data_IF_707384302610
#
_entry.id   IF_707384302610
#
_cell.length_a   1.000
_cell.length_b   1.000
_cell.length_c   1.000
_cell.angle_alpha   90.00
_cell.angle_beta   90.00
_cell.angle_gamma   90.00
#
_symmetry.space_group_name_H-M   'P 1'
#
loop_
_entity.id
_entity.type
_entity.pdbx_description
1 polymer ?
#
# COMPACT_ATOMS: atom_id res chain seq x y z
N UNK A 1 -12.41 52.45 -37.97
CA UNK A 1 -11.54 52.22 -36.90
C UNK A 1 -11.89 51.29 -35.88
N UNK A 2 -11.40 50.28 -35.92
CA UNK A 2 -12.30 48.61 -35.13
C UNK A 2 -11.07 49.48 -33.27
N UNK A 3 -12.19 49.69 -32.68
CA UNK A 3 -10.87 49.28 -30.92
C UNK A 3 -10.76 48.20 -30.78
N UNK A 4 -9.48 48.35 -30.29
CA UNK A 4 -8.74 47.23 -30.24
C UNK A 4 -8.69 46.97 -28.92
N UNK A 5 -8.88 48.28 -27.90
CA UNK A 5 -8.46 47.65 -26.50
C UNK A 5 -9.34 46.54 -25.88
N UNK A 6 -10.79 46.69 -25.75
CA UNK A 6 -11.28 44.81 -25.09
C UNK A 6 -10.74 43.86 -25.67
N UNK A 7 -10.00 43.56 -26.78
CA UNK A 7 -9.55 42.26 -27.36
C UNK A 7 -8.36 41.92 -26.97
N UNK A 8 -7.33 43.47 -26.91
CA UNK A 8 -5.60 43.37 -26.13
C UNK A 8 -6.25 42.78 -24.67
N UNK A 9 -6.64 43.38 -23.90
CA UNK A 9 -7.25 43.19 -22.30
C UNK A 9 -7.63 41.65 -22.47
N UNK A 10 -8.68 40.97 -22.80
CA UNK A 10 -8.60 39.53 -23.29
C UNK A 10 -7.83 38.74 -23.27
N UNK A 11 -7.17 39.20 -24.40
CA UNK A 11 -5.84 38.40 -24.93
C UNK A 11 -4.84 38.61 -23.70
N UNK A 12 -4.20 39.56 -23.09
CA UNK A 12 -3.77 39.60 -21.85
C UNK A 12 -3.92 39.46 -21.06
N UNK A 13 -5.27 38.99 -20.32
CA UNK A 13 -5.74 38.58 -18.99
C UNK A 13 -5.78 36.58 -19.75
N UNK A 14 -5.86 35.87 -20.50
CA UNK A 14 -5.94 35.03 -21.23
C UNK A 14 -4.90 34.30 -21.30
N UNK A 15 -3.40 35.34 -21.58
CA UNK A 15 -2.17 35.05 -21.78
C UNK A 15 -1.24 34.96 -20.13
N UNK A 16 -1.90 35.76 -19.22
CA UNK A 16 -1.61 35.60 -17.91
C UNK A 16 -2.16 34.43 -17.17
N UNK A 17 -2.94 34.09 -17.53
CA UNK A 17 -4.08 32.36 -16.81
C UNK A 17 -3.13 31.56 -17.52
N UNK A 18 -2.57 31.15 -18.96
CA UNK A 18 -1.65 30.34 -19.78
C UNK A 18 -0.21 30.47 -18.89
N UNK A 19 -0.21 31.23 -18.88
CA UNK A 19 1.26 31.44 -18.10
C UNK A 19 1.66 30.53 -17.22
N UNK A 20 0.61 31.31 -15.93
CA UNK A 20 0.60 30.33 -14.58
C UNK A 20 0.36 28.87 -14.44
N UNK A 21 -0.86 28.58 -15.42
CA UNK A 21 -0.94 27.44 -15.51
C UNK A 21 0.29 26.87 -16.47
N UNK A 22 1.04 26.67 -17.58
CA UNK A 22 1.85 26.02 -17.93
C UNK A 22 3.29 26.10 -17.12
N UNK A 23 3.52 27.08 -15.85
CA UNK A 23 4.45 27.46 -15.20
C UNK A 23 4.33 25.84 -13.72
N UNK A 24 2.83 25.96 -13.81
CA UNK A 24 2.97 24.87 -12.26
C UNK A 24 3.86 23.36 -12.67
N UNK A 25 4.55 22.95 -13.82
CA UNK A 25 5.13 21.99 -13.57
C UNK A 25 6.90 22.13 -13.61
N UNK A 26 6.98 23.47 -13.47
CA UNK A 26 8.06 24.56 -13.76
C UNK A 26 9.01 24.99 -12.78
N UNK A 27 8.50 25.36 -11.61
CA UNK A 27 8.61 25.69 -10.06
C UNK A 27 9.89 24.74 -9.49
N UNK A 28 10.09 23.60 -9.98
CA UNK A 28 11.02 23.06 -9.64
C UNK A 28 12.53 23.01 -10.86
N UNK A 29 11.96 23.48 -11.96
CA UNK A 29 12.94 23.71 -12.75
C UNK A 29 13.61 24.85 -12.75
N UNK A 30 12.97 25.89 -12.41
CA UNK A 30 13.40 27.23 -11.97
C UNK A 30 14.70 27.69 -10.95
N UNK A 31 14.69 26.89 -10.35
CA UNK A 31 15.97 26.68 -8.68
C UNK A 31 16.94 26.03 -9.58
N UNK A 32 17.32 25.25 -10.39
CA UNK A 32 18.31 24.53 -10.91
C UNK A 32 17.95 24.17 -12.51
N UNK A 33 18.08 24.50 -13.79
CA UNK A 33 18.31 24.29 -14.95
C UNK A 33 19.51 23.82 -15.36
N UNK A 34 20.66 22.71 -15.44
CA UNK A 34 21.60 22.06 -16.42
C UNK A 34 21.24 21.31 -17.37
N UNK A 35 20.92 21.80 -18.57
CA UNK A 35 21.22 21.21 -19.74
C UNK A 35 19.45 20.79 -19.94
N UNK A 36 18.73 21.38 -21.03
CA UNK A 36 19.76 20.80 -22.52
C UNK A 36 19.10 21.48 -23.63
N UNK A 37 19.98 21.78 -24.16
CA UNK A 37 19.89 22.41 -25.68
C UNK A 37 19.76 21.51 -26.98
N UNK A 38 18.49 21.98 -28.06
CA UNK A 38 18.73 21.24 -29.60
C UNK A 38 18.40 22.46 -30.49
N UNK A 39 19.30 22.27 -32.04
CA UNK A 39 19.14 22.83 -32.59
C UNK A 39 18.47 21.84 -33.80
N UNK A 40 17.61 22.27 -34.90
CA UNK A 40 17.13 23.10 -35.23
C UNK A 40 15.78 23.14 -35.99
N UNK A 41 14.72 23.95 -35.59
CA UNK A 41 12.92 23.84 -35.52
C UNK A 41 12.85 25.52 -35.98
N UNK A 42 11.38 25.71 -35.84
CA UNK A 42 11.15 27.03 -35.89
C UNK A 42 12.23 27.98 -34.88
N UNK A 43 12.83 29.22 -35.48
CA UNK A 43 13.81 30.04 -34.75
C UNK A 43 13.13 30.29 -33.11
N UNK A 44 11.70 30.24 -32.88
CA UNK A 44 11.31 30.35 -32.03
C UNK A 44 11.20 29.25 -31.14
N UNK A 45 10.76 27.94 -32.03
CA UNK A 45 10.55 26.78 -31.53
C UNK A 45 12.03 25.78 -30.94
N UNK A 46 11.91 25.83 -29.44
CA UNK A 46 12.94 24.52 -29.61
C UNK A 46 12.41 23.17 -29.69
N UNK A 47 13.31 22.39 -30.44
CA UNK A 47 13.05 20.95 -30.43
C UNK A 47 13.55 19.96 -29.06
N UNK A 48 13.30 18.91 -28.24
CA UNK A 48 13.58 18.32 -27.75
C UNK A 48 14.66 17.18 -28.09
N UNK A 49 14.96 16.40 -28.14
CA UNK A 49 15.85 15.67 -28.71
C UNK A 49 16.35 14.28 -27.41
N UNK A 50 15.68 13.22 -27.13
CA UNK A 50 16.08 12.71 -25.85
C UNK A 50 17.19 11.52 -26.89
N UNK A 51 18.16 11.43 -25.77
CA UNK A 51 19.27 10.06 -26.03
C UNK A 51 19.42 9.21 -24.79
N UNK A 52 19.64 7.94 -24.61
CA UNK A 52 19.60 7.26 -23.60
C UNK A 52 18.18 6.55 -23.48
N UNK A 53 17.83 5.22 -22.72
CA UNK A 53 17.07 5.00 -22.15
C UNK A 53 16.59 5.89 -20.86
N UNK A 54 15.69 6.46 -21.62
CA UNK A 54 14.67 7.52 -20.60
C UNK A 54 13.87 6.53 -18.96
N UNK A 55 13.81 5.35 -19.13
CA UNK A 55 13.42 4.81 -18.41
C UNK A 55 14.15 3.27 -17.86
N UNK A 56 14.58 3.00 -16.53
CA UNK A 56 15.29 2.72 -16.30
C UNK A 56 14.99 0.75 -16.33
N UNK A 57 15.62 0.23 -16.77
CA UNK A 57 15.66 -1.58 -17.11
C UNK A 57 15.09 -1.92 -15.85
N UNK A 58 15.42 -1.94 -14.88
CA UNK A 58 15.09 -2.05 -13.63
C UNK A 58 15.65 -1.14 -12.33
N UNK A 59 14.26 -0.72 -11.43
CA UNK A 59 14.58 0.04 -9.62
C UNK A 59 14.02 -1.01 -8.78
N UNK A 60 15.37 -1.37 -8.53
CA UNK A 60 15.11 -2.41 -7.22
C UNK A 60 14.49 -1.33 -6.00
N UNK A 61 13.41 -1.91 -5.60
CA UNK A 61 12.59 -1.60 -4.17
C UNK A 61 13.35 -2.22 -3.41
N UNK A 62 13.59 -3.52 -3.09
CA UNK A 62 14.45 -4.67 -2.29
C UNK A 62 14.41 -6.25 -2.88
N UNK A 63 14.90 -6.52 -1.93
CA UNK A 63 15.00 -7.83 -2.21
C UNK A 63 15.43 -8.61 -0.84
N UNK A 64 14.44 -10.53 -0.99
CA UNK A 64 14.24 -10.65 0.47
C UNK A 64 14.15 -12.44 0.21
N UNK A 65 15.29 -13.17 1.11
CA UNK A 65 15.00 -14.07 1.23
C UNK A 65 13.22 -15.01 1.67
N UNK A 66 13.12 -15.38 0.68
CA UNK A 66 11.77 -16.15 0.67
C UNK A 66 11.57 -17.22 1.26
N UNK A 67 12.44 -18.07 1.72
CA UNK A 67 12.21 -19.87 2.30
C UNK A 67 13.70 -20.32 1.55
N UNK A 68 13.94 -20.87 2.47
CA UNK A 68 15.38 -22.03 1.92
C UNK A 68 16.12 -22.02 1.05
N UNK A 69 15.47 -21.73 0.17
CA UNK A 69 15.67 -21.91 -1.60
C UNK A 69 15.44 -20.72 -2.28
N UNK A 70 14.78 -20.11 -1.91
CA UNK A 70 13.85 -18.87 -2.37
C UNK A 70 14.03 -17.67 -2.34
N UNK A 71 13.84 -16.65 -3.43
CA UNK A 71 14.58 -15.37 -3.26
C UNK A 71 13.48 -14.57 -4.13
N UNK A 72 13.21 -13.32 -3.63
CA UNK A 72 12.26 -12.29 -4.60
C UNK A 72 13.02 -11.15 -4.42
N UNK A 73 13.06 -10.67 -5.85
CA UNK A 73 13.47 -9.45 -5.83
C UNK A 73 11.89 -7.92 -6.00
N UNK A 74 12.05 -7.21 -5.95
CA UNK A 74 10.71 -6.30 -6.29
C UNK A 74 11.17 -5.19 -6.49
N UNK A 75 10.91 -4.62 -7.61
CA UNK A 75 11.05 -3.51 -8.01
C UNK A 75 9.85 -2.82 -8.75
N UNK A 76 10.49 -1.67 -9.86
CA UNK A 76 9.85 -0.91 -11.09
C UNK A 76 10.90 -1.17 -12.42
N UNK A 77 10.07 -1.41 -13.52
CA UNK A 77 10.90 -1.83 -14.55
C UNK A 77 10.34 -0.94 -15.46
N UNK A 78 10.63 -0.04 -17.06
CA UNK A 78 9.88 0.25 -18.05
C UNK A 78 9.07 -0.36 -18.48
N UNK A 79 7.80 0.10 -18.46
CA UNK A 79 6.36 -0.64 -19.19
C UNK A 79 6.72 -0.34 -20.67
N UNK A 80 7.37 0.46 -21.42
CA UNK A 80 7.81 0.41 -22.83
C UNK A 80 8.52 -1.06 -23.08
N UNK A 81 9.53 -1.34 -22.26
CA UNK A 81 10.51 -2.46 -22.60
C UNK A 81 9.54 -3.87 -22.18
N UNK A 82 8.87 -3.57 -20.93
CA UNK A 82 7.88 -5.21 -20.96
C UNK A 82 7.16 -5.39 -22.10
N UNK A 83 6.33 -4.32 -22.41
CA UNK A 83 5.44 -4.70 -23.74
C UNK A 83 6.30 -5.05 -25.17
N UNK A 84 7.09 -4.54 -25.06
CA UNK A 84 7.91 -4.71 -26.80
C UNK A 84 9.06 -5.13 -26.44
N UNK A 85 10.09 -5.34 -25.86
CA UNK A 85 11.28 -5.55 -25.39
C UNK A 85 11.08 -7.09 -25.18
N UNK A 86 10.37 -7.32 -24.43
CA UNK A 86 10.00 -8.80 -23.51
C UNK A 86 11.67 -8.70 -22.41
N UNK A 87 12.09 -8.07 -21.80
CA UNK A 87 13.09 -8.62 -20.72
C UNK A 87 12.66 -9.47 -19.68
N UNK A 88 13.71 -10.52 -19.43
CA UNK A 88 13.80 -11.90 -18.80
C UNK A 88 14.92 -11.65 -18.09
N UNK A 89 15.03 -12.23 -17.19
CA UNK A 89 16.03 -12.59 -15.82
C UNK A 89 16.33 -13.63 -15.83
N UNK A 90 17.63 -13.69 -15.08
CA UNK A 90 18.71 -14.78 -14.25
C UNK A 90 18.94 -14.47 -12.81
N UNK A 91 18.60 -15.25 -12.18
CA UNK A 91 19.65 -15.48 -10.90
C UNK A 91 21.15 -15.82 -10.73
N UNK A 92 21.97 -15.19 -9.84
CA UNK A 92 22.68 -16.71 -9.47
C UNK A 92 23.03 -16.10 -7.85
N UNK A 93 24.07 -17.27 -7.71
CA UNK A 93 23.92 -16.97 -5.81
C UNK A 93 25.77 -17.23 -5.89
N UNK A 94 26.59 -16.05 -5.26
CA UNK A 94 27.82 -16.27 -5.21
C UNK A 94 28.61 -16.27 -3.64
N UNK A 95 28.85 -17.33 -3.41
CA UNK A 95 29.02 -17.38 -2.09
C UNK A 95 30.97 -16.24 -1.77
N UNK A 96 30.76 -16.33 -0.28
CA UNK A 96 31.78 -15.00 0.22
C UNK A 96 33.08 -15.66 -0.03
N UNK A 97 32.80 -17.00 0.18
CA UNK A 97 34.16 -17.95 -0.04
C UNK A 97 34.42 -18.80 -1.23
N UNK A 98 34.85 -18.02 -1.81
CA UNK A 98 35.69 -18.89 -2.92
C UNK A 98 36.85 -19.91 -2.67
N UNK A 99 36.22 -21.17 -2.50
CA UNK A 99 37.42 -22.20 -2.14
C UNK A 99 36.79 -23.22 -3.30
N UNK A 100 37.91 -23.45 -3.99
CA UNK A 100 37.84 -24.66 -5.58
C UNK A 100 36.61 -25.35 -5.41
N UNK A 101 35.82 -25.82 -3.79
CA UNK A 101 34.23 -26.42 -3.97
C UNK A 101 33.17 -25.76 -4.39
N UNK A 102 33.46 -24.20 -3.85
CA UNK A 102 32.11 -23.57 -3.46
C UNK A 102 31.42 -22.74 -4.85
N UNK A 103 30.73 -23.98 -5.94
CA UNK A 103 30.44 -23.01 -6.82
C UNK A 103 29.65 -21.78 -6.98
N UNK A 104 29.52 -20.91 -7.80
CA UNK A 104 28.43 -20.05 -8.24
C UNK A 104 27.11 -21.12 -8.50
N UNK A 105 25.59 -20.92 -7.67
CA UNK A 105 24.70 -21.71 -8.02
C UNK A 105 23.95 -20.77 -8.93
N UNK A 106 22.98 -21.25 -10.29
CA UNK A 106 22.26 -20.30 -10.55
C UNK A 106 21.06 -21.13 -10.39
N UNK A 107 19.75 -20.09 -10.44
CA UNK A 107 18.55 -20.25 -10.30
C UNK A 107 18.04 -20.54 -11.66
N UNK A 108 16.18 -20.95 -11.62
CA UNK A 108 15.43 -20.41 -12.17
C UNK A 108 14.56 -18.94 -11.82
N UNK A 109 14.58 -18.15 -12.30
CA UNK A 109 13.85 -16.70 -12.31
C UNK A 109 12.87 -16.61 -12.65
N UNK A 110 11.64 -16.49 -12.22
CA UNK A 110 10.12 -16.32 -12.30
C UNK A 110 10.01 -14.60 -12.29
N UNK A 111 9.07 -14.35 -13.08
CA UNK A 111 8.73 -12.83 -13.25
C UNK A 111 7.40 -12.91 -13.53
N UNK A 112 7.09 -11.85 -12.43
CA UNK A 112 5.65 -11.37 -12.45
C UNK A 112 5.20 -9.98 -12.07
N UNK A 113 4.31 -9.86 -13.22
CA UNK A 113 3.75 -8.52 -13.15
C UNK A 113 2.62 -8.40 -12.39
N UNK A 114 2.61 -8.22 -11.04
CA UNK A 114 1.37 -8.23 -10.15
C UNK A 114 0.41 -7.15 -10.27
N UNK A 115 0.89 -6.02 -11.37
CA UNK A 115 0.24 -4.99 -11.60
C UNK A 115 -0.96 -4.78 -12.52
N UNK A 116 -0.88 -6.00 -13.19
CA UNK A 116 -2.48 -6.65 -14.35
C UNK A 116 -2.00 -5.25 -15.33
N UNK A 117 -0.74 -4.88 -15.67
CA UNK A 117 -1.04 -3.83 -16.77
C UNK A 117 -1.43 -2.18 -16.02
N UNK A 118 -1.57 -1.93 -15.03
CA UNK A 118 -1.97 -0.74 -14.69
C UNK A 118 -1.01 -0.11 -14.62
N UNK A 119 0.38 0.02 -14.42
CA UNK A 119 1.35 0.47 -14.73
C UNK A 119 1.67 1.88 -15.97
N UNK A 120 2.03 2.89 -15.61
CA UNK A 120 1.86 3.70 -16.49
C UNK A 120 3.87 3.75 -16.66
N UNK A 121 4.73 5.19 -16.91
CA UNK A 121 5.71 4.72 -17.19
C UNK A 121 6.75 3.29 -16.36
N UNK A 122 6.73 3.01 -15.41
CA UNK A 122 6.80 2.01 -14.53
C UNK A 122 5.56 1.18 -14.71
N UNK A 123 5.98 0.03 -14.53
CA UNK A 123 5.20 -1.55 -14.36
C UNK A 123 6.27 -2.13 -13.10
N UNK A 124 5.24 -2.85 -12.19
CA UNK A 124 5.66 -3.86 -11.32
C UNK A 124 6.48 -4.78 -11.39
N UNK A 125 7.61 -5.01 -11.00
CA UNK A 125 8.17 -6.68 -11.26
C UNK A 125 8.15 -7.53 -10.29
N UNK A 126 8.03 -8.89 -10.02
CA UNK A 126 8.42 -9.75 -8.74
C UNK A 126 8.91 -10.74 -9.58
N UNK A 127 10.82 -10.56 -9.15
CA UNK A 127 11.67 -11.55 -9.91
C UNK A 127 11.66 -12.46 -8.76
N UNK A 128 11.32 -14.03 -8.67
CA UNK A 128 11.12 -14.87 -7.90
C UNK A 128 12.08 -15.61 -8.36
N UNK A 129 13.21 -15.79 -7.80
CA UNK A 129 14.89 -17.07 -8.17
C UNK A 129 14.15 -18.23 -7.00
N UNK A 130 14.48 -19.12 -7.79
CA UNK A 130 14.46 -20.41 -6.93
C UNK A 130 15.60 -21.58 -7.30
N UNK A 131 16.59 -22.09 -6.10
CA UNK A 131 17.04 -22.56 -6.14
C UNK A 131 16.98 -23.91 -5.96
N UNK A 132 17.93 -25.14 -6.78
CA UNK A 132 18.12 -26.22 -6.50
C UNK A 132 18.12 -26.68 -5.13
N UNK A 133 19.11 -26.11 -4.40
CA UNK A 133 19.63 -26.02 -3.16
C UNK A 133 19.52 -25.05 -2.28
N UNK A 134 19.59 -25.06 -1.24
CA UNK A 134 20.16 -23.61 -0.12
C UNK A 134 20.87 -23.14 -0.63
N UNK A 135 21.40 -22.31 -1.31
CA UNK A 135 22.73 -20.99 -1.42
C UNK A 135 23.80 -21.38 -0.33
N UNK A 136 22.82 -21.17 0.62
CA UNK A 136 23.85 -20.09 2.14
C UNK A 136 23.47 -21.29 2.95
N UNK A 137 23.68 -22.23 2.70
CA UNK A 137 23.22 -23.62 3.92
C UNK A 137 24.82 -23.92 5.13
N UNK A 138 25.64 -23.38 4.37
CA UNK A 138 26.52 -23.26 5.36
C UNK A 138 27.04 -22.28 6.44
N UNK A 139 25.81 -21.27 6.01
CA UNK A 139 25.70 -19.58 6.76
C UNK A 139 26.71 -18.76 6.33
N UNK A 140 27.98 -19.16 5.67
CA UNK A 140 29.31 -18.37 5.32
C UNK A 140 29.26 -17.05 4.30
N UNK A 141 27.81 -16.73 4.14
CA UNK A 141 27.45 -15.33 3.52
C UNK A 141 27.41 -15.63 1.99
N UNK A 142 27.31 -14.65 1.46
CA UNK A 142 27.23 -14.56 -0.16
C UNK A 142 26.33 -13.75 -0.54
N UNK A 143 25.95 -13.36 -2.10
CA UNK A 143 25.31 -12.29 -2.88
C UNK A 143 24.27 -13.41 -4.03
N UNK A 144 23.39 -12.64 -3.81
CA UNK A 144 22.04 -12.47 -4.86
C UNK A 144 22.98 -11.69 -6.26
N UNK A 145 22.78 -12.85 -6.76
CA UNK A 145 23.18 -11.51 -8.45
C UNK A 145 21.79 -11.70 -9.36
N UNK A 146 21.41 -10.46 -9.62
CA UNK A 146 20.20 -10.77 -10.47
C UNK A 146 20.75 -9.94 -11.79
N UNK A 147 20.21 -10.81 -12.75
CA UNK A 147 20.90 -10.29 -14.47
C UNK A 147 19.51 -10.02 -15.10
N UNK A 148 19.34 -8.79 -15.08
CA UNK A 148 17.98 -8.47 -15.66
C UNK A 148 18.46 -7.73 -17.42
N UNK A 149 17.43 -8.63 -18.50
CA UNK A 149 18.47 -8.71 -19.62
C UNK A 149 17.05 -7.55 -20.77
N UNK A 150 17.86 -6.38 -21.54
CA UNK A 150 16.76 -5.76 -21.82
C UNK A 150 15.61 -6.23 -23.42
N UNK A 151 16.31 -7.95 -23.47
CA UNK A 151 15.22 -8.21 -24.53
C UNK A 151 14.93 -9.82 -24.91
N UNK A 152 14.98 -10.67 -25.41
CA UNK A 152 15.14 -11.92 -25.85
C UNK A 152 16.20 -12.21 -26.05
N UNK A 153 17.03 -11.02 -26.61
CA UNK A 153 18.39 -11.41 -26.58
C UNK A 153 19.41 -11.27 -25.27
N UNK A 154 20.29 -12.46 -25.40
CA UNK A 154 20.85 -12.69 -24.04
C UNK A 154 22.33 -11.45 -24.32
N UNK A 155 22.86 -10.29 -25.31
CA UNK A 155 23.54 -9.93 -25.53
C UNK A 155 23.86 -9.10 -24.61
N UNK A 156 22.69 -8.23 -24.11
CA UNK A 156 22.71 -7.12 -23.34
C UNK A 156 22.02 -6.82 -21.86
N UNK A 157 22.38 -6.86 -20.92
CA UNK A 157 22.36 -6.84 -19.77
C UNK A 157 22.70 -6.11 -19.08
N UNK A 158 22.15 -5.89 -17.26
CA UNK A 158 22.58 -5.59 -16.38
C UNK A 158 22.74 -6.38 -15.80
N UNK A 159 23.96 -6.45 -14.52
CA UNK A 159 24.62 -7.56 -13.20
C UNK A 159 23.82 -6.22 -12.26
N UNK A 160 22.62 -7.42 -11.24
CA UNK A 160 23.12 -6.29 -10.56
C UNK A 160 23.05 -7.01 -8.69
N UNK A 161 23.75 -6.62 -7.60
CA UNK A 161 23.63 -6.92 -6.90
C UNK A 161 22.83 -7.05 -6.00
N UNK A 162 21.56 -7.61 -6.15
CA UNK A 162 20.09 -7.48 -5.49
C UNK A 162 20.06 -7.63 -4.00
N UNK A 163 20.88 -8.62 -3.49
CA UNK A 163 20.91 -9.09 -2.23
C UNK A 163 22.25 -9.13 -1.59
N UNK A 164 22.23 -9.32 -0.10
CA UNK A 164 24.14 -9.94 0.30
C UNK A 164 23.39 -10.45 1.63
N UNK A 165 23.67 -12.05 2.04
CA UNK A 165 23.67 -12.40 3.27
C UNK A 165 25.00 -12.20 3.80
N UNK A 166 25.26 -11.64 5.55
CA UNK A 166 26.30 -11.52 5.95
C UNK A 166 26.49 -13.18 6.54
N UNK A 167 27.55 -13.36 7.28
CA UNK A 167 28.05 -14.66 7.72
C UNK A 167 27.38 -15.16 8.64
N UNK A 168 26.68 -15.56 9.19
CA UNK A 168 25.50 -15.88 9.84
C UNK A 168 24.21 -15.90 10.72
N UNK A 169 24.35 -14.54 9.30
CA UNK A 169 22.72 -14.06 9.24
C UNK A 169 21.60 -15.24 8.85
N UNK A 170 21.79 -16.60 8.08
CA UNK A 170 20.73 -17.26 7.89
C UNK A 170 20.28 -18.14 8.83
N UNK A 171 18.40 -17.70 9.01
CA UNK A 171 18.29 -18.62 9.80
C UNK A 171 16.88 -19.22 9.29
N UNK A 172 16.73 -20.35 9.40
CA UNK A 172 16.02 -21.48 8.58
C UNK A 172 14.72 -21.69 9.54
N UNK A 173 15.05 -21.29 10.75
CA UNK A 173 13.84 -21.66 11.93
C UNK A 173 12.47 -20.30 11.15
N UNK A 174 12.77 -19.12 10.96
CA UNK A 174 12.34 -18.46 10.55
C UNK A 174 11.18 -18.37 9.50
N UNK A 175 11.53 -19.12 8.68
CA UNK A 175 10.57 -20.04 7.54
C UNK A 175 9.92 -21.13 7.93
N UNK A 176 9.49 -21.40 9.13
CA UNK A 176 8.63 -22.41 9.87
C UNK A 176 7.69 -21.44 10.62
N UNK A 177 6.71 -22.03 11.23
CA UNK A 177 5.99 -21.67 12.65
C UNK A 177 6.65 -22.16 13.80
N UNK A 178 6.24 -21.70 15.39
CA UNK A 178 5.99 -20.14 15.18
C UNK A 178 6.01 -19.09 14.93
N UNK A 179 5.43 -17.90 13.95
CA UNK A 179 5.64 -16.76 13.70
C UNK A 179 5.34 -15.88 15.01
N UNK A 180 5.83 -14.65 14.95
CA UNK A 180 6.13 -13.57 15.92
C UNK A 180 4.75 -13.28 15.63
N UNK A 181 3.90 -13.02 14.60
CA UNK A 181 2.57 -12.25 14.68
C UNK A 181 1.57 -13.31 14.64
N UNK A 182 0.40 -13.29 14.71
CA UNK A 182 -1.08 -14.20 14.42
C UNK A 182 -1.27 -13.42 12.96
N UNK A 183 -1.61 -12.14 13.26
CA UNK A 183 -2.19 -10.81 12.15
C UNK A 183 -1.21 -9.99 11.66
N UNK A 184 -1.05 -9.41 10.38
CA UNK A 184 0.05 -8.71 10.00
C UNK A 184 -1.15 -7.70 8.92
N UNK A 185 -0.87 -6.42 9.01
CA UNK A 185 -1.17 -5.08 8.23
C UNK A 185 -0.56 -4.76 7.51
N UNK A 186 -0.56 -4.68 5.98
CA UNK A 186 0.28 -4.52 5.56
C UNK A 186 -0.52 -3.36 4.38
N UNK A 187 -0.75 -1.79 4.53
CA UNK A 187 -1.28 -1.16 4.09
C UNK A 187 -0.54 -0.46 2.51
N UNK A 188 -1.52 -0.15 1.64
CA UNK A 188 -0.95 0.46 0.65
C UNK A 188 -0.69 2.15 0.93
N UNK A 189 0.41 2.24 0.18
CA UNK A 189 1.31 3.98 0.20
C UNK A 189 0.01 4.84 0.79
N UNK A 190 0.48 5.41 1.77
CA UNK A 190 -0.05 6.46 2.76
C UNK A 190 0.23 8.19 1.97
N UNK A 191 -0.42 8.59 1.34
CA UNK A 191 -0.20 10.12 0.49
C UNK A 191 -1.36 11.01 0.69
N UNK A 192 -0.89 11.99 0.21
CA UNK A 192 -2.00 13.09 0.05
C UNK A 192 -1.82 13.75 1.80
N UNK A 193 -2.84 14.60 2.25
CA UNK A 193 -3.23 15.20 3.10
C UNK A 193 -3.87 14.29 4.18
N UNK A 194 -3.68 13.25 5.21
CA UNK A 194 -4.17 12.28 5.48
C UNK A 194 -4.47 13.04 7.08
N UNK A 195 -5.55 12.82 7.51
CA UNK A 195 -6.50 13.49 8.95
C UNK A 195 -6.01 12.68 10.13
N UNK A 196 -4.70 13.31 11.29
CA UNK A 196 -4.81 12.69 12.44
C UNK A 196 -5.38 11.87 13.48
N UNK A 197 -6.98 12.43 13.33
CA UNK A 197 -8.18 11.88 14.08
C UNK A 197 -8.50 10.96 12.97
N UNK A 198 -8.24 10.93 12.26
CA UNK A 198 -9.12 9.19 11.04
C UNK A 198 -8.15 8.23 11.45
N UNK A 199 -6.89 8.77 11.50
CA UNK A 199 -5.57 7.96 11.34
C UNK A 199 -5.72 7.49 12.84
N UNK A 200 -6.00 8.23 13.86
CA UNK A 200 -5.68 7.67 15.45
C UNK A 200 -7.03 6.61 15.62
N UNK A 201 -8.19 6.73 14.98
CA UNK A 201 -9.35 6.45 15.19
C UNK A 201 -9.12 4.75 14.50
N UNK A 202 -8.65 4.63 13.21
CA UNK A 202 -8.29 3.29 12.49
C UNK A 202 -7.40 2.48 13.19
N UNK A 203 -6.39 2.90 13.74
CA UNK A 203 -5.52 2.24 14.83
C UNK A 203 -5.86 1.93 16.04
N UNK A 204 -6.55 2.91 16.66
CA UNK A 204 -7.04 1.93 18.25
C UNK A 204 -8.36 1.24 17.60
N UNK A 205 -8.65 1.32 16.76
CA UNK A 205 -9.87 0.62 15.85
C UNK A 205 -9.13 -1.04 15.75
N UNK A 206 -7.85 -1.00 14.75
CA UNK A 206 -7.24 -2.45 14.26
C UNK A 206 -6.78 -3.04 15.73
N UNK A 207 -5.60 -2.19 16.10
CA UNK A 207 -5.04 -2.85 17.73
C UNK A 207 -6.05 -3.36 18.24
N UNK A 208 -7.17 -2.72 18.88
CA UNK A 208 -7.90 -3.81 19.41
C UNK A 208 -8.55 -4.76 18.69
N UNK A 209 -9.16 -4.87 17.46
CA UNK A 209 -9.54 -5.62 16.65
C UNK A 209 -8.42 -7.00 16.07
N UNK A 210 -7.36 -6.50 15.90
CA UNK A 210 -6.61 -8.26 15.72
C UNK A 210 -5.96 -8.08 17.18
N UNK A 211 -5.97 -7.49 18.08
CA UNK A 211 -4.71 -7.98 19.51
C UNK A 211 -3.87 -7.82 19.58
N UNK A 212 -3.27 -8.52 20.57
CA UNK A 212 -2.15 -8.15 21.11
C UNK A 212 -1.05 -9.01 19.85
N UNK A 213 -1.05 -10.05 19.33
CA UNK A 213 -0.73 -10.84 18.32
C UNK A 213 -0.26 -10.00 16.83
N UNK A 214 -0.71 -8.64 16.86
CA UNK A 214 -0.86 -8.19 15.69
C UNK A 214 0.36 -7.34 15.43
N UNK A 215 0.73 -6.62 13.85
CA UNK A 215 2.08 -5.96 13.48
C UNK A 215 1.39 -5.12 12.39
N UNK A 216 1.65 -3.63 12.38
CA UNK A 216 1.11 -3.07 11.31
C UNK A 216 2.36 -2.30 10.75
N UNK A 217 2.19 -2.53 8.85
CA UNK A 217 3.50 -1.41 8.19
C UNK A 217 2.77 -0.86 7.70
N UNK A 218 3.18 0.34 7.73
CA UNK A 218 2.58 1.94 6.59
C UNK A 218 4.23 1.84 6.02
N UNK A 219 3.60 2.87 4.80
CA UNK A 219 4.71 3.33 4.07
C UNK A 219 4.44 4.71 3.10
N UNK A 220 4.56 5.74 3.99
CA UNK A 220 4.50 6.74 3.91
C UNK A 220 5.32 7.66 2.58
N UNK A 221 4.46 7.44 1.84
CA UNK A 221 4.33 8.59 0.47
C UNK A 221 4.13 9.91 0.45
N UNK A 222 4.47 10.53 1.38
CA UNK A 222 4.29 11.90 1.55
C UNK A 222 2.76 12.49 2.21
N UNK A 223 2.26 11.10 2.70
CA UNK A 223 0.92 11.14 3.21
C UNK A 223 0.54 11.94 5.07
N UNK A 224 2.08 11.14 5.69
CA UNK A 224 2.55 11.68 7.11
C UNK A 224 3.25 12.68 7.78
N UNK A 225 1.93 13.66 7.88
CA UNK A 225 2.38 14.91 8.24
C UNK A 225 2.85 14.70 9.96
N UNK A 226 2.91 15.71 10.78
CA UNK A 226 3.73 15.75 12.04
C UNK A 226 2.50 15.13 13.09
N UNK A 227 1.40 15.79 12.83
CA UNK A 227 0.52 15.33 13.21
C UNK A 227 0.03 13.76 13.72
N UNK A 228 -0.26 13.38 12.35
CA UNK A 228 -0.27 12.34 11.97
C UNK A 228 1.04 10.99 12.60
N UNK A 229 2.12 11.68 12.28
CA UNK A 229 3.76 10.91 13.24
C UNK A 229 2.80 10.78 14.63
N UNK A 230 2.99 12.04 15.26
CA UNK A 230 1.99 12.37 16.78
C UNK A 230 1.26 10.57 16.94
N UNK A 231 0.15 10.69 16.24
CA UNK A 231 -0.81 9.26 16.66
C UNK A 231 -0.58 7.94 16.57
N UNK A 232 0.54 7.95 15.48
CA UNK A 232 1.20 6.68 15.44
C UNK A 232 2.37 6.67 16.04
N UNK A 233 2.74 7.01 16.56
CA UNK A 233 4.29 7.30 17.32
C UNK A 233 4.67 6.23 18.36
N UNK A 234 3.35 6.62 19.20
CA UNK A 234 2.88 5.77 20.46
C UNK A 234 3.15 4.14 20.02
N UNK A 235 2.48 3.63 19.19
CA UNK A 235 2.23 2.89 18.74
C UNK A 235 3.65 1.63 18.06
N UNK A 236 4.29 3.12 17.42
CA UNK A 236 6.02 2.58 16.81
C UNK A 236 6.67 2.26 18.28
N UNK A 237 6.57 2.95 19.64
CA UNK A 237 6.98 2.90 20.65
C UNK A 237 7.13 1.19 21.29
N UNK A 238 5.88 0.95 21.24
CA UNK A 238 5.48 -0.65 21.60
C UNK A 238 5.91 -1.43 20.69
N UNK A 239 6.45 -0.70 19.74
CA UNK A 239 6.65 -1.80 18.48
C UNK A 239 5.81 -2.89 17.55
N UNK A 240 4.65 -2.17 17.86
CA UNK A 240 3.21 -2.46 16.69
C UNK A 240 3.41 -1.82 15.20
N UNK A 241 3.68 -0.58 15.71
CA UNK A 241 3.91 -0.39 14.25
C UNK A 241 5.05 0.06 13.46
N UNK A 242 5.17 -0.20 12.31
CA UNK A 242 6.23 -0.14 11.49
C UNK A 242 5.99 1.18 10.89
N UNK A 243 6.60 2.01 10.72
CA UNK A 243 6.87 3.56 9.30
C UNK A 243 7.67 3.27 8.79
N UNK A 244 7.59 2.88 6.96
CA UNK A 244 8.70 3.22 5.88
C UNK A 244 8.30 4.41 5.35
N UNK A 245 9.73 5.41 5.21
CA UNK A 245 9.56 6.71 4.10
C UNK A 245 9.98 5.50 3.22
N UNK A 246 8.88 6.59 2.09
CA UNK A 246 9.03 6.03 0.56
C UNK A 246 8.68 6.92 -0.40
N UNK A 247 8.98 8.09 -0.09
CA UNK A 247 8.71 9.55 -0.69
C UNK A 247 9.60 9.68 -2.04
N UNK A 248 10.69 8.79 -2.08
CA UNK A 248 11.29 8.78 -3.18
C UNK A 248 10.44 8.15 -4.55
N UNK A 249 9.96 7.16 -4.30
CA UNK A 249 8.71 6.68 -5.28
C UNK A 249 8.57 7.37 -6.02
N UNK A 250 8.10 9.14 -5.67
CA UNK A 250 7.48 10.16 -6.45
C UNK A 250 8.17 10.30 -7.61
N UNK A 251 9.60 9.57 -7.61
CA UNK A 251 10.33 9.77 -9.02
C UNK A 251 9.98 8.89 -10.04
N UNK A 252 9.24 7.86 -9.70
CA UNK A 252 8.84 6.50 -11.08
C UNK A 252 7.76 6.63 -10.87
N UNK A 253 7.06 7.32 -12.14
CA UNK A 253 5.26 7.02 -12.69
C UNK A 253 5.25 5.46 -12.39
N UNK A 254 4.71 5.42 -11.30
CA UNK A 254 3.54 3.60 -11.85
C UNK A 254 2.27 4.18 -10.98
N UNK A 255 1.59 3.18 -11.00
CA UNK A 255 0.52 3.36 -11.00
C UNK A 255 0.03 3.68 -9.23
N UNK A 256 -0.86 4.58 -9.09
CA UNK A 256 -1.57 4.93 -7.69
C UNK A 256 -0.78 5.14 -6.56
N UNK A 257 0.70 5.98 -6.54
CA UNK A 257 1.53 5.63 -5.80
C UNK A 257 2.57 4.65 -5.61
N UNK A 258 2.10 4.24 -6.55
CA UNK A 258 3.25 3.18 -6.78
C UNK A 258 2.91 1.57 -5.77
N UNK A 259 1.52 1.77 -5.39
CA UNK A 259 0.56 1.01 -4.43
C UNK A 259 1.31 -0.62 -4.84
N UNK A 260 0.84 -0.92 -6.03
CA UNK A 260 1.50 -2.59 -6.26
C UNK A 260 2.99 -2.75 -5.65
N UNK A 261 3.95 -1.72 -6.09
CA UNK A 261 5.13 -1.80 -5.64
C UNK A 261 5.08 -2.42 -4.54
N UNK A 262 4.51 -1.14 -3.48
CA UNK A 262 4.29 -1.47 -1.74
C UNK A 262 3.75 -2.50 -1.15
N UNK A 263 2.91 -2.77 -1.44
CA UNK A 263 2.36 -4.54 -1.54
C UNK A 263 3.07 -5.66 -1.00
N UNK A 264 3.81 -5.42 -2.55
CA UNK A 264 4.69 -6.67 -3.19
C UNK A 264 6.06 -6.51 -2.10
N UNK A 265 6.53 -5.26 -1.27
CA UNK A 265 7.40 -5.02 -0.59
C UNK A 265 7.30 -5.60 0.78
N UNK A 266 6.09 -5.21 1.36
CA UNK A 266 5.60 -5.71 2.29
C UNK A 266 5.33 -6.80 2.37
N UNK A 267 4.81 -7.39 1.46
CA UNK A 267 4.87 -9.15 1.53
C UNK A 267 5.80 -9.79 1.67
N UNK A 268 6.94 -9.55 0.66
CA UNK A 268 7.89 -10.23 0.96
C UNK A 268 8.93 -9.93 1.56
N UNK A 269 8.90 -9.01 2.35
CA UNK A 269 9.60 -8.44 3.86
C UNK A 269 9.07 -9.41 4.78
N UNK A 270 7.84 -9.16 5.03
CA UNK A 270 6.81 -10.38 6.21
C UNK A 270 6.42 -11.71 5.77
N UNK A 271 6.84 -11.59 4.66
CA UNK A 271 6.49 -13.21 4.12
C UNK A 271 6.37 -14.32 4.94
N UNK A 272 7.44 -14.40 6.34
CA UNK A 272 7.29 -15.22 7.21
C UNK A 272 7.12 -14.65 8.74
N UNK A 273 6.49 -13.85 8.46
CA UNK A 273 6.05 -12.88 9.88
C UNK A 273 4.75 -13.43 10.61
N UNK A 274 3.85 -13.68 10.20
CA UNK A 274 2.26 -13.76 10.13
C UNK A 274 1.74 -15.09 9.98
N UNK A 275 0.66 -15.63 10.57
CA UNK A 275 -0.10 -16.27 9.93
C UNK A 275 -1.14 -16.21 8.76
N UNK A 276 -1.25 -14.78 9.19
CA UNK A 276 -2.63 -13.88 7.77
C UNK A 276 -2.06 -12.63 7.96
N UNK A 277 -2.08 -12.21 6.75
CA UNK A 277 -1.45 -10.72 6.46
C UNK A 277 -3.08 -10.34 5.83
N UNK A 278 -2.95 -9.03 6.22
CA UNK A 278 -4.76 -8.49 5.55
C UNK A 278 -3.72 -7.56 4.56
N UNK A 279 -4.44 -6.79 3.75
CA UNK A 279 -4.53 -5.83 2.55
C UNK A 279 -5.37 -5.13 2.45
N UNK A 280 -5.90 -3.70 3.66
CA UNK A 280 -6.63 -3.11 3.32
C UNK A 280 -6.86 -1.51 3.16
N UNK A 281 -7.36 -0.33 2.76
CA UNK A 281 -6.83 0.93 3.24
C UNK A 281 -7.37 1.66 4.62
N UNK A 282 -6.78 2.94 4.82
CA UNK A 282 -6.98 3.53 6.15
C UNK A 282 -8.39 4.42 6.40
N UNK A 283 -9.13 4.24 5.20
CA UNK A 283 -10.45 4.74 5.80
C UNK A 283 -11.71 3.75 5.45
N UNK A 284 -10.62 1.96 5.90
CA UNK A 284 -11.89 0.79 6.10
C UNK A 284 -11.35 -0.24 7.55
N UNK A 285 -12.97 -0.42 7.86
CA UNK A 285 -12.55 -1.25 9.31
C UNK A 285 -13.55 -2.40 8.69
N UNK A 286 -12.66 -3.23 9.59
CA UNK A 286 -12.93 -4.84 9.31
C UNK A 286 -13.68 -5.30 10.20
N UNK A 287 -15.08 -6.02 10.27
CA UNK A 287 -15.86 -6.15 11.02
C UNK A 287 -16.22 -7.61 10.78
N UNK A 288 -16.67 -8.30 12.61
CA UNK A 288 -17.38 -9.46 12.28
C UNK A 288 -18.88 -9.17 13.16
N UNK A 289 -19.70 -9.72 11.73
CA UNK A 289 -21.20 -9.65 11.81
C UNK A 289 -21.92 -10.38 13.01
N UNK A 290 -21.32 -11.38 13.31
CA UNK A 290 -21.38 -12.07 14.69
C UNK A 290 -20.73 -11.83 16.20
N UNK A 291 -21.08 -11.33 17.02
CA UNK A 291 -20.75 -10.79 18.19
C UNK A 291 -20.68 -11.73 18.94
N UNK A 292 -20.91 -13.41 18.75
CA UNK A 292 -20.51 -14.67 19.39
C UNK A 292 -18.90 -14.98 18.51
N UNK A 293 -18.56 -14.54 17.75
CA UNK A 293 -17.28 -15.07 16.75
C UNK A 293 -16.13 -13.91 16.94
N UNK A 294 -15.48 -15.21 17.28
CA UNK A 294 -13.74 -14.24 17.26
C UNK A 294 -13.09 -14.38 15.71
N UNK A 295 -12.30 -13.63 15.73
CA UNK A 295 -11.23 -13.40 14.29
C UNK A 295 -10.75 -14.48 14.17
N UNK A 296 -9.84 -15.28 15.37
CA UNK A 296 -9.57 -16.65 14.48
C UNK A 296 -10.37 -17.46 14.38
N UNK A 297 -11.39 -17.44 14.80
CA UNK A 297 -12.60 -18.71 14.71
C UNK A 297 -12.89 -18.85 13.49
N UNK A 298 -12.89 -17.62 12.91
CA UNK A 298 -13.42 -17.13 11.38
C UNK A 298 -12.38 -18.19 10.33
N UNK A 299 -11.29 -17.19 10.94
CA UNK A 299 -9.84 -17.78 10.37
C UNK A 299 -9.36 -19.12 9.79
N UNK A 300 -9.66 -19.69 11.17
CA UNK A 300 -9.60 -21.24 11.50
C UNK A 300 -10.63 -21.97 10.34
N UNK A 301 -12.03 -21.63 10.16
CA UNK A 301 -12.69 -22.32 9.10
C UNK A 301 -12.57 -21.89 7.78
N UNK A 302 -11.61 -20.80 7.45
CA UNK A 302 -11.52 -20.51 6.04
C UNK A 302 -9.65 -20.65 6.00
N UNK A 303 -8.70 -21.55 6.61
CA UNK A 303 -7.85 -22.06 6.61
C UNK A 303 -7.18 -23.11 5.64
N UNK A 304 -8.15 -23.62 5.24
CA UNK A 304 -8.10 -24.40 3.89
C UNK A 304 -7.54 -23.76 2.45
N UNK A 305 -8.16 -22.40 2.49
CA UNK A 305 -7.88 -21.42 1.55
C UNK A 305 -6.45 -20.63 1.95
N UNK A 306 -5.60 -20.57 0.93
CA UNK A 306 -4.56 -19.53 0.86
C UNK A 306 -5.05 -17.85 1.54
N UNK A 307 -6.11 -17.43 0.44
CA UNK A 307 -6.61 -16.19 0.85
C UNK A 307 -7.99 -15.96 0.58
N UNK A 308 -8.58 -15.30 1.15
CA UNK A 308 -9.81 -15.24 1.11
C UNK A 308 -10.45 -12.96 1.46
N UNK A 309 -11.29 -13.26 -0.18
CA UNK A 309 -11.54 -11.74 -0.18
C UNK A 309 -13.12 -11.25 1.41
N UNK A 310 -12.97 -10.28 1.43
CA UNK A 310 -13.94 -9.56 2.34
C UNK A 310 -14.83 -8.54 1.63
N UNK A 311 -15.94 -8.38 2.14
CA UNK A 311 -16.73 -7.82 1.17
C UNK A 311 -17.18 -6.68 2.35
N UNK A 312 -17.45 -5.36 1.16
CA UNK A 312 -17.94 -4.39 1.78
C UNK A 312 -19.08 -3.54 1.74
N UNK A 313 -19.24 -3.40 2.98
CA UNK A 313 -20.32 -2.38 3.33
C UNK A 313 -19.91 -0.24 3.51
N UNK A 314 -20.03 -0.18 2.26
CA UNK A 314 -20.46 1.23 1.96
C UNK A 314 -20.45 2.29 2.92
N UNK A 315 -20.45 3.48 3.39
CA UNK A 315 -20.70 4.24 4.49
C UNK A 315 -21.09 5.53 3.18
N UNK A 316 -21.84 6.04 3.93
CA UNK A 316 -21.57 7.84 3.69
C UNK A 316 -20.60 8.17 4.62
N UNK A 317 -19.96 9.29 3.27
CA UNK A 317 -19.00 9.96 4.29
C UNK A 317 -19.53 11.54 4.52
N UNK A 318 -20.52 11.80 4.30
CA UNK A 318 -21.22 12.97 4.39
C UNK A 318 -22.39 12.92 5.59
N UNK A 319 -23.22 11.97 5.48
CA UNK A 319 -24.78 11.87 6.46
C UNK A 319 -24.44 11.68 8.08
N UNK A 320 -25.61 12.50 8.44
CA UNK A 320 -25.46 12.27 9.47
C UNK A 320 -26.44 12.78 10.26
N UNK A 321 -26.82 12.16 11.56
CA UNK A 321 -28.23 12.69 11.87
C UNK A 321 -28.50 13.94 12.83
N UNK A 322 -29.40 14.80 12.69
CA UNK A 322 -29.96 16.21 13.32
C UNK A 322 -29.54 15.88 14.86
N UNK A 323 -29.30 15.52 15.24
CA UNK A 323 -29.27 14.79 16.76
C UNK A 323 -28.80 16.28 17.74
N UNK A 324 -29.33 17.56 18.44
CA UNK A 324 -29.26 18.73 18.92
C UNK A 324 -28.04 18.02 20.37
N UNK A 325 -28.35 16.94 20.50
CA UNK A 325 -27.51 16.56 21.51
C UNK A 325 -26.28 15.74 21.40
N UNK A 326 -26.22 15.90 20.33
CA UNK A 326 -24.49 15.12 20.35
C UNK A 326 -23.50 16.20 19.62
N UNK A 327 -22.80 16.31 19.91
CA UNK A 327 -21.37 17.40 19.73
C UNK A 327 -20.47 16.51 18.78
N UNK A 328 -20.75 16.59 17.63
CA UNK A 328 -20.37 15.90 16.68
C UNK A 328 -18.64 15.95 16.45
N UNK A 329 -18.03 17.29 16.63
CA UNK A 329 -16.50 17.58 16.62
C UNK A 329 -15.77 17.04 17.42
N UNK A 330 -16.49 16.29 18.74
CA UNK A 330 -16.02 14.84 19.70
C UNK A 330 -15.89 13.85 19.51
N UNK A 331 -16.74 13.20 18.30
CA UNK A 331 -17.01 12.01 18.06
C UNK A 331 -16.31 11.76 17.05
N UNK A 332 -16.03 10.45 16.84
CA UNK A 332 -15.44 9.42 16.14
C UNK A 332 -16.13 9.57 13.99
N UNK A 333 -15.38 9.29 13.31
CA UNK A 333 -16.16 9.31 12.28
C UNK A 333 -17.08 7.78 12.08
N UNK A 334 -16.52 6.55 12.71
CA UNK A 334 -17.53 5.56 12.93
C UNK A 334 -18.46 5.71 13.88
N UNK A 335 -18.65 6.71 14.65
CA UNK A 335 -19.62 7.11 15.77
C UNK A 335 -20.72 7.93 15.04
N UNK A 336 -20.19 8.99 14.23
CA UNK A 336 -21.39 9.43 13.28
C UNK A 336 -21.64 9.92 12.11
N UNK A 337 -20.87 8.82 11.43
CA UNK A 337 -21.13 8.50 10.19
C UNK A 337 -21.80 7.06 9.86
N UNK A 338 -23.42 6.92 9.87
CA UNK A 338 -24.12 5.91 10.36
C UNK A 338 -25.21 5.57 9.01
N UNK A 339 -24.68 5.82 7.76
CA UNK A 339 -25.84 5.76 7.23
C UNK A 339 -25.17 4.80 5.98
N UNK A 340 -25.47 3.59 6.00
CA UNK A 340 -24.85 2.67 4.89
C UNK A 340 -25.61 2.37 3.60
N UNK A 341 -24.80 2.44 2.30
CA UNK A 341 -25.56 2.30 1.10
C UNK A 341 -26.37 0.92 1.02
N UNK A 342 -27.67 0.73 0.54
CA UNK A 342 -28.06 -0.52 0.93
C UNK A 342 -28.61 -1.19 -0.12
N UNK A 343 -27.80 -0.60 -1.79
CA UNK A 343 -27.93 -1.22 -2.97
C UNK A 343 -27.23 -2.55 -2.60
N UNK A 344 -27.83 -3.56 -3.15
CA UNK A 344 -27.86 -4.59 -3.72
C UNK A 344 -27.31 -5.20 -4.83
N UNK A 345 -26.38 -6.52 -5.11
CA UNK A 345 -26.48 -6.61 -6.44
C UNK A 345 -25.28 -5.73 -7.25
N UNK A 346 -24.56 -4.62 -6.63
CA UNK A 346 -24.03 -4.19 -7.33
C UNK A 346 -21.99 -4.80 -6.90
N UNK A 347 -21.48 -4.60 -8.30
CA UNK A 347 -20.27 -4.74 -7.84
C UNK A 347 -19.17 -3.67 -7.24
N UNK A 348 -18.71 -4.25 -5.79
CA UNK A 348 -18.12 -3.65 -5.00
C UNK A 348 -16.37 -3.82 -4.59
N UNK A 349 -15.52 -3.19 -4.45
CA UNK A 349 -14.34 -3.33 -4.35
C UNK A 349 -14.23 -4.36 -2.84
N UNK A 350 -13.01 -5.25 -3.11
CA UNK A 350 -13.13 -6.06 -2.42
C UNK A 350 -11.81 -6.15 -1.75
N UNK A 351 -11.62 -6.25 0.23
CA UNK A 351 -10.31 -6.43 0.01
C UNK A 351 -9.95 -8.09 0.65
N UNK A 352 -8.55 -8.00 1.14
CA UNK A 352 -8.57 -9.09 1.39
C UNK A 352 -7.65 -9.72 2.50
N UNK A 353 -7.52 -11.00 3.41
CA UNK A 353 -6.44 -11.36 3.90
C UNK A 353 -5.77 -12.80 3.29
N UNK A 354 -4.63 -13.39 3.35
CA UNK A 354 -3.72 -14.13 2.70
C UNK A 354 -2.65 -14.85 3.65
N UNK A 355 -2.64 -15.73 3.39
CA UNK A 355 -1.01 -16.77 4.18
C UNK A 355 -0.12 -16.24 3.23
N UNK A 356 0.73 -15.02 3.36
CA UNK A 356 1.83 -14.47 3.08
C UNK A 356 2.97 -15.64 2.51
N UNK A 357 3.26 -16.92 3.53
CA UNK A 357 4.13 -18.10 3.14
C UNK A 357 3.49 -18.77 1.54
N UNK A 358 2.15 -18.81 0.98
CA UNK A 358 2.04 -19.29 -0.25
C UNK A 358 2.02 -18.32 -1.33
N UNK A 359 2.38 -17.34 -1.23
CA UNK A 359 2.08 -16.21 -2.13
C UNK A 359 3.62 -15.83 -2.83
N UNK A 360 3.62 -15.35 -4.29
CA UNK A 360 4.84 -15.26 -4.74
C UNK A 360 4.64 -13.93 -5.54
N UNK A 361 3.61 -13.02 -5.45
CA UNK A 361 2.95 -12.08 -5.58
C UNK A 361 1.95 -11.41 -5.06
N UNK A 362 1.28 -10.01 -4.91
CA UNK A 362 -0.33 -9.34 -4.49
C UNK A 362 -0.33 -8.45 -5.19
N UNK A 363 -2.11 -7.90 -4.93
CA UNK A 363 -2.29 -7.53 -5.74
C UNK A 363 -3.03 -6.20 -4.55
N UNK A 364 -3.80 -5.44 -5.03
CA UNK A 364 -4.51 -4.37 -3.96
C UNK A 364 -5.91 -4.67 -3.65
N UNK A 365 -6.76 -6.03 -4.60
CA UNK A 365 -7.68 -6.42 -4.22
C UNK A 365 -7.95 -7.94 -3.83
N UNK A 366 -6.79 -8.37 -4.74
CA UNK A 366 -6.72 -9.41 -4.51
C UNK A 366 -4.85 -10.22 -4.93
N UNK A 367 -4.64 -11.66 -4.61
CA UNK A 367 -3.72 -11.85 -5.36
C UNK A 367 -4.28 -12.88 -6.22
N UNK A 368 -3.25 -13.02 -7.55
CA UNK A 368 -3.80 -14.53 -8.44
C UNK A 368 -2.32 -15.06 -8.73
N UNK A 369 -1.45 -14.62 -7.91
CA UNK A 369 0.09 -15.66 -8.10
C UNK A 369 0.31 -16.21 -6.36
N UNK A 370 -0.90 -17.21 -6.53
CA UNK A 370 -0.93 -17.88 -4.69
C UNK A 370 -1.00 -19.59 -5.02
N UNK A 371 0.17 -20.32 -4.34
CA UNK A 371 -0.46 -21.67 -4.57
C UNK A 371 -1.65 -21.73 -3.25
N UNK A 372 -2.58 -22.33 -3.92
CA UNK A 372 -3.80 -23.18 -3.03
C UNK A 372 -5.21 -21.72 -3.71
N UNK A 373 -6.21 -22.48 -2.66
CA UNK A 373 -7.54 -21.79 -3.26
C UNK A 373 -7.83 -20.50 -2.61
N UNK A 374 -8.86 -20.09 -3.43
CA UNK A 374 -9.32 -18.48 -2.56
C UNK A 374 -10.30 -18.43 -2.38
N UNK A 375 -11.01 -18.39 -1.15
CA UNK A 375 -12.64 -18.09 -0.83
C UNK A 375 -13.34 -16.68 -0.71
N UNK A 376 -14.12 -16.86 -1.86
CA UNK A 376 -14.96 -15.24 -2.05
C UNK A 376 -16.18 -14.93 -1.30
N UNK A 377 -16.66 -16.13 -0.99
CA UNK A 377 -18.26 -16.15 -0.14
C UNK A 377 -17.95 -15.90 1.54
N UNK A 378 -17.58 -15.02 1.82
CA UNK A 378 -17.49 -14.51 3.26
C UNK A 378 -18.17 -13.55 4.17
N UNK A 379 -18.97 -12.98 3.53
CA UNK A 379 -19.95 -11.79 3.71
C UNK A 379 -20.71 -12.17 5.34
N UNK A 380 -21.57 -13.60 5.64
CA UNK A 380 -21.98 -14.19 6.75
C UNK A 380 -21.22 -14.05 8.17
N UNK A 381 -19.60 -13.99 7.27
CA UNK A 381 -18.85 -14.03 9.02
C UNK A 381 -17.81 -12.72 8.72
N UNK A 382 -17.80 -12.29 8.03
CA UNK A 382 -16.62 -10.93 7.89
C UNK A 382 -16.87 -9.84 6.90
N UNK A 383 -16.96 -8.86 7.24
CA UNK A 383 -17.16 -7.38 6.47
C UNK A 383 -16.31 -6.66 6.46
N UNK A 384 -15.80 -5.88 5.84
CA UNK A 384 -15.35 -4.04 6.40
C UNK A 384 -16.50 -2.98 5.77
N UNK A 385 -16.36 -1.95 6.63
CA UNK A 385 -17.15 -0.81 6.33
C UNK A 385 -15.69 0.53 6.12
N UNK A 386 -16.27 0.92 4.57
CA UNK A 386 -15.55 1.65 3.83
C UNK A 386 -16.05 3.52 3.99
N UNK A 387 -15.24 3.91 4.28
CA UNK A 387 -15.51 5.38 4.67
C UNK A 387 -15.14 6.24 3.74
N UNK A 388 -15.29 6.58 2.47
CA UNK A 388 -14.59 6.65 1.14
C UNK A 388 -14.51 8.06 1.40
N UNK A 389 -13.23 8.27 1.19
CA UNK A 389 -12.07 9.91 1.16
C UNK A 389 -12.66 10.08 2.32
N UNK A 390 -12.67 9.92 3.55
CA UNK A 390 -12.89 10.34 5.15
C UNK A 390 -11.53 10.84 5.37
N UNK A 391 -10.93 10.03 5.67
CA UNK A 391 -9.18 9.92 5.91
C UNK A 391 -7.89 11.28 5.31
N UNK A 392 -8.49 11.65 4.52
CA UNK A 392 -8.44 13.23 3.77
C UNK A 392 -8.99 14.53 4.51
N UNK A 393 -10.28 14.43 4.97
CA UNK A 393 -10.92 15.36 5.72
C UNK A 393 -10.70 15.89 7.39
N UNK A 394 -10.24 17.15 7.18
CA UNK A 394 -9.68 17.55 8.52
C UNK A 394 -10.66 18.40 9.03
N UNK A 395 -11.92 18.32 8.83
CA UNK A 395 -13.03 19.52 8.91
C UNK A 395 -13.80 18.72 9.48
N UNK A 396 -15.36 19.07 9.97
CA UNK A 396 -16.09 18.27 10.41
C UNK A 396 -16.59 17.28 9.16
N UNK A 397 -16.78 15.77 9.81
CA UNK A 397 -17.82 15.00 8.10
C UNK A 397 -18.98 14.84 8.32
N UNK A 398 -19.81 15.25 8.99
CA UNK A 398 -21.14 15.61 9.41
C UNK A 398 -21.34 16.93 8.75
N UNK A 399 -21.71 16.91 6.74
CA UNK A 399 -21.98 17.85 6.30
C UNK A 399 -23.21 17.79 5.97
N UNK A 400 -24.32 16.95 6.03
CA UNK A 400 -25.36 16.90 5.27
C UNK A 400 -26.29 16.15 6.18
N UNK A 401 -27.50 16.64 7.23
CA UNK A 401 -28.28 16.29 8.58
C UNK A 401 -29.51 15.55 8.34
N UNK A 402 -29.89 13.99 8.68
CA UNK A 402 -30.66 14.02 8.47
C UNK A 402 -31.75 13.87 9.44
N UNK A 403 -32.65 13.95 9.25
CA UNK A 403 -34.10 13.90 10.89
C UNK A 403 -33.83 12.74 11.66
N UNK A 404 -34.40 12.76 12.37
CA UNK A 404 -34.22 11.43 13.68
C UNK A 404 -34.81 10.22 13.09
N UNK A 405 -35.88 10.64 12.38
CA UNK A 405 -36.51 9.43 11.72
C UNK A 405 -35.91 8.52 10.70
N UNK A 406 -35.07 9.02 10.30
CA UNK A 406 -33.95 8.79 9.48
C UNK A 406 -33.67 7.35 10.16
N UNK A 407 -33.43 7.24 11.39
CA UNK A 407 -33.01 6.24 11.68
C UNK A 407 -33.94 4.65 11.38
N UNK A 408 -35.30 4.91 11.55
CA UNK A 408 -35.96 3.68 10.70
C UNK A 408 -36.29 4.15 9.18
N UNK A 409 -36.13 4.37 8.27
CA UNK A 409 -36.49 4.70 6.78
C UNK A 409 -35.52 4.59 5.83
N UNK A 410 -35.54 3.89 5.01
CA UNK A 410 -34.34 4.39 3.89
C UNK A 410 -34.46 5.54 3.53
N UNK A 411 -33.19 6.53 3.45
CA UNK A 411 -33.29 7.52 2.99
C UNK A 411 -32.53 7.83 1.58
N UNK A 412 -32.86 8.48 0.59
CA UNK A 412 -32.31 8.65 -0.17
C UNK A 412 -31.52 10.38 0.04
N UNK A 413 -30.39 10.11 -0.70
CA UNK A 413 -29.30 10.93 -1.29
C UNK A 413 -28.63 10.85 -2.49
N UNK A 414 -28.90 11.47 -2.91
CA UNK A 414 -27.88 11.74 -4.29
C UNK A 414 -28.24 10.44 -5.19
N UNK A 415 -29.70 9.54 -5.03
CA UNK A 415 -29.82 8.72 -5.78
C UNK A 415 -29.25 7.70 -5.32
N UNK A 416 -28.90 7.53 -4.56
CA UNK A 416 -28.23 6.24 -3.06
C UNK A 416 -29.16 6.02 -2.44
N UNK A 417 -29.68 4.95 -1.72
CA UNK A 417 -30.40 4.75 -1.04
C UNK A 417 -29.37 4.76 0.17
N UNK A 418 -29.88 5.01 1.66
CA UNK A 418 -29.19 5.50 2.85
C UNK A 418 -29.79 4.52 3.49
N UNK A 419 -29.13 2.89 4.46
CA UNK A 419 -30.22 2.72 5.79
C UNK A 419 -29.00 3.36 7.10
N UNK A 420 -29.58 3.27 8.12
CA UNK A 420 -28.87 3.46 9.87
C UNK A 420 -28.20 1.94 9.86
N UNK A 421 -27.49 2.14 10.04
CA UNK A 421 -26.41 0.94 10.45
C UNK A 421 -25.50 1.78 11.59
N UNK A 422 -25.66 1.66 12.94
CA UNK A 422 -25.19 1.80 13.98
C UNK A 422 -23.78 0.81 14.72
N UNK A 423 -23.51 -0.80 13.73
CA UNK A 423 -22.56 -1.72 14.33
C UNK A 423 -21.54 -1.29 14.49
N UNK A 424 -20.80 -0.15 13.83
CA UNK A 424 -19.49 0.22 14.39
C UNK A 424 -19.63 1.19 15.78
N UNK A 425 -20.76 2.10 15.73
CA UNK A 425 -20.92 2.99 17.07
C UNK A 425 -21.09 2.21 18.42
N UNK A 426 -21.57 1.08 18.40
CA UNK A 426 -21.62 0.07 19.02
C UNK A 426 -20.23 0.17 20.29
N UNK A 427 -18.97 -0.05 19.13
CA UNK A 427 -18.01 -0.83 19.68
C UNK A 427 -17.10 0.85 20.50
N UNK A 428 -17.43 2.32 20.14
CA UNK A 428 -16.80 3.58 20.27
C UNK A 428 -16.11 3.21 21.83
N UNK A 429 -17.16 3.25 22.98
CA UNK A 429 -16.15 2.96 23.78
C UNK A 429 -15.27 2.41 24.48
N UNK A 430 -15.46 1.13 23.89
CA UNK A 430 -14.55 -0.14 24.39
C UNK A 430 -13.40 0.18 23.80
N UNK A 431 -13.17 0.74 22.34
CA UNK A 431 -11.92 0.85 22.02
C UNK A 431 -11.06 2.50 22.12
N UNK A 432 -12.03 2.81 23.20
CA UNK A 432 -11.35 4.61 23.67
C UNK A 432 -10.88 4.70 24.77
N UNK A 433 -11.75 3.22 25.45
CA UNK A 433 -10.98 2.70 26.73
C UNK A 433 -10.02 2.05 26.33
N UNK A 434 -9.57 0.76 25.57
CA UNK A 434 -8.65 0.28 25.10
C UNK A 434 -7.54 1.07 24.72
N UNK A 435 -7.50 2.19 24.02
CA UNK A 435 -6.70 3.43 23.49
C UNK A 435 -5.57 3.69 24.65
N UNK A 436 -6.71 4.12 25.85
CA UNK A 436 -6.41 4.94 26.77
C UNK A 436 -5.50 4.06 27.38
N UNK A 437 -6.17 2.73 27.64
CA UNK A 437 -5.09 1.96 28.79
C UNK A 437 -3.96 1.10 28.13
N UNK A 438 -3.90 1.31 26.68
CA UNK A 438 -2.64 0.77 25.77
C UNK A 438 -1.28 2.08 25.97
N UNK A 439 -2.15 2.85 25.65
CA UNK A 439 -1.25 3.99 25.05
C UNK A 439 -0.28 4.84 25.90
N UNK A 440 -1.43 4.98 27.12
CA UNK A 440 -1.05 5.77 28.21
C UNK A 440 -0.66 5.22 29.67
N UNK A 441 -0.19 3.57 29.61
CA UNK A 441 0.50 2.96 30.54
C UNK A 441 1.45 2.36 29.95
N UNK A 442 2.06 3.07 28.65
CA UNK A 442 3.54 2.64 28.21
C UNK A 442 4.75 3.53 29.33
N UNK A 443 5.49 3.27 29.96
CA UNK A 443 6.01 4.38 31.28
C UNK A 443 6.75 5.60 30.02
N UNK A 444 6.40 6.38 30.53
CA UNK A 444 7.46 7.54 30.15
C UNK A 444 9.37 7.87 30.03
N UNK A 445 9.87 6.83 29.45
CA UNK A 445 11.10 6.81 29.24
C UNK A 445 11.64 8.12 29.05
N UNK A 446 11.13 9.51 29.60
CA UNK A 446 11.46 10.71 29.76
C UNK A 446 11.79 10.74 31.26
N UNK A 447 12.79 10.23 32.12
CA UNK A 447 13.47 10.82 32.92
C UNK A 447 14.36 9.40 33.51
N UNK A 448 15.69 9.23 33.18
CA UNK A 448 16.14 8.96 34.11
C UNK A 448 18.08 9.15 33.36
N UNK A 449 19.03 10.32 33.96
CA UNK A 449 20.25 11.15 33.75
C UNK A 449 20.39 11.34 32.48
#
# INVERSE_FOLDING_TARGET
MLDTRPLVATLLAFTLVMLIWNLQPYYDTILNPSKLSINITDPNKRTFLTYGNAASLFVQMGAYRGGPTTFAVVGLASKPLHVFGRPWYKCQWIPNTNTNSSKDLKAKAYKILPDWGYGRVYTVVVVNCTFAVNPNLDNKGGKLILYAYYSESPKRYEKITALEEAPGSYNQTKFSPPYPYEYLYCGSSLYGNLSASRMREWMAYHAWFFGPSSHFVFHDAGGVSSEVRAVLEPWVQTGKVTLQDIRDQSEFDGYYYNQFLVVNDCLHRYRHAANWTFYFDVDEYIYLPDANTTLESVLRDFSNNTQFTIEQNAMSSILCLNDSSQNYSRLWGFEKLLFRDSRSNIRRDRKYAIQAKNAYATGVHMSENVVGGTLHQTETKIRYYHYHNSITVHEELCREFLPISAKHNITWFDKVPYEYDDNMKKLTQTIKDFERNTINAAPDHTNNS
#
